data_IF_115310798363
#
_entry.id   IF_115310798363
#
_cell.length_a   1.000
_cell.length_b   1.000
_cell.length_c   1.000
_cell.angle_alpha   90.00
_cell.angle_beta   90.00
_cell.angle_gamma   90.00
#
_symmetry.space_group_name_H-M   'P 1'
#
loop_
_entity.id
_entity.type
_entity.pdbx_description
1 polymer ?
#
# COMPACT_ATOMS: atom_id res chain seq x y z
N UNK A 1 2.93 -11.96 2.51
CA UNK A 1 3.82 -11.65 3.66
C UNK A 1 4.35 -10.00 2.78
N UNK A 2 4.81 -8.89 2.97
CA UNK A 2 5.07 -8.09 2.23
C UNK A 2 5.69 -6.87 2.87
N UNK A 3 6.29 -5.79 2.52
CA UNK A 3 6.82 -4.44 3.03
C UNK A 3 6.10 -3.61 2.67
N UNK A 4 5.71 -2.70 4.17
CA UNK A 4 4.29 -2.10 3.62
C UNK A 4 4.98 -0.72 4.26
N UNK A 5 5.19 0.79 3.26
CA UNK A 5 4.94 1.88 3.75
C UNK A 5 4.20 2.64 4.42
N UNK A 6 3.59 3.03 5.40
CA UNK A 6 2.59 4.23 5.76
C UNK A 6 3.01 5.62 5.94
N UNK A 7 1.86 6.33 4.59
CA UNK A 7 2.29 7.68 4.48
C UNK A 7 1.08 8.95 5.22
N UNK A 8 1.11 9.97 5.68
CA UNK A 8 -0.16 10.35 6.50
C UNK A 8 0.75 11.89 6.65
N UNK A 9 -0.21 13.01 6.74
CA UNK A 9 -0.27 13.88 6.96
C UNK A 9 0.03 14.43 8.60
N UNK A 10 1.40 14.95 8.71
CA UNK A 10 1.86 14.82 9.97
C UNK A 10 1.00 15.45 10.99
N UNK A 11 0.66 15.21 12.26
CA UNK A 11 0.12 15.75 13.38
C UNK A 11 0.77 16.24 15.10
N UNK A 12 0.67 17.60 14.94
CA UNK A 12 1.72 17.93 15.86
C UNK A 12 1.08 17.11 17.71
N UNK A 13 1.89 16.26 18.30
CA UNK A 13 1.93 15.68 19.42
C UNK A 13 1.54 13.77 19.30
N UNK A 14 1.20 14.17 18.10
CA UNK A 14 0.81 12.23 17.68
C UNK A 14 1.82 11.28 17.29
N UNK A 15 1.98 9.98 17.74
CA UNK A 15 3.29 9.58 17.50
C UNK A 15 2.48 8.84 15.91
N UNK A 16 3.11 8.85 15.26
CA UNK A 16 2.72 8.30 13.69
C UNK A 16 2.58 6.62 13.74
N UNK A 17 3.04 5.72 14.57
CA UNK A 17 2.39 4.21 14.89
C UNK A 17 1.07 4.43 15.57
N UNK A 18 0.41 5.78 16.61
CA UNK A 18 -0.85 5.48 17.15
C UNK A 18 -1.57 6.04 15.85
N UNK A 19 -1.48 6.66 15.05
CA UNK A 19 -2.31 6.82 13.69
C UNK A 19 -2.48 5.74 12.74
N UNK A 20 -1.74 5.14 12.77
CA UNK A 20 -2.39 3.64 12.14
C UNK A 20 -2.59 2.21 12.60
N UNK A 21 -2.51 2.48 14.55
CA UNK A 21 -3.54 1.32 15.35
C UNK A 21 -4.76 1.78 15.12
N UNK A 22 -5.26 3.08 14.74
CA UNK A 22 -6.85 3.59 14.73
C UNK A 22 -7.48 2.24 13.32
N UNK A 23 -8.95 2.02 13.77
CA UNK A 23 -9.09 1.16 13.13
C UNK A 23 -9.42 2.27 11.71
N UNK A 24 -9.31 1.95 10.33
CA UNK A 24 -9.37 2.68 9.08
C UNK A 24 -11.09 3.09 8.93
N UNK A 25 -11.60 1.73 9.17
CA UNK A 25 -13.48 2.64 9.74
C UNK A 25 -13.60 3.22 10.46
N UNK A 26 -12.79 3.84 11.63
CA UNK A 26 -13.42 5.28 12.52
C UNK A 26 -12.58 5.77 12.02
N UNK A 27 -11.58 6.34 10.96
CA UNK A 27 -11.39 7.40 10.50
C UNK A 27 -12.33 7.86 9.22
N UNK A 28 -12.84 7.11 8.85
CA UNK A 28 -13.43 7.21 6.75
C UNK A 28 -15.08 7.47 7.40
N UNK A 29 -15.48 7.31 8.83
CA UNK A 29 -16.70 7.52 9.12
C UNK A 29 -16.95 9.25 8.66
N UNK A 30 -18.23 9.14 8.27
CA UNK A 30 -19.46 10.65 7.66
C UNK A 30 -19.46 10.18 6.21
N UNK A 31 -20.09 11.99 5.24
CA UNK A 31 -20.17 12.12 4.09
C UNK A 31 -19.15 12.11 3.84
N UNK A 32 -19.16 11.41 2.46
CA UNK A 32 -17.56 11.63 1.66
C UNK A 32 -17.17 13.72 1.07
N UNK A 33 -16.28 13.67 1.54
CA UNK A 33 -15.55 15.64 1.04
C UNK A 33 -15.10 15.62 -0.22
N UNK A 34 -16.16 16.10 -1.20
CA UNK A 34 -15.37 16.25 -2.66
C UNK A 34 -14.34 16.45 -2.96
N UNK A 35 -14.02 17.40 -2.21
CA UNK A 35 -12.33 17.91 -2.38
C UNK A 35 -11.16 16.93 -1.96
N UNK A 36 -11.28 15.94 -0.68
CA UNK A 36 -10.54 14.50 -0.53
C UNK A 36 -10.50 13.88 -1.66
N UNK A 37 -12.32 14.20 -2.35
CA UNK A 37 -12.15 13.02 -3.35
C UNK A 37 -11.07 13.45 -4.62
N UNK A 38 -11.66 14.73 -4.65
CA UNK A 38 -10.63 15.46 -5.55
C UNK A 38 -9.22 15.06 -5.72
N UNK A 39 -8.95 15.33 -4.38
CA UNK A 39 -7.46 14.94 -4.41
C UNK A 39 -6.79 13.91 -4.12
N UNK A 40 -7.59 12.54 -3.84
CA UNK A 40 -7.20 11.28 -4.07
C UNK A 40 -7.26 11.03 -5.65
N UNK A 41 -8.61 11.41 -6.45
CA UNK A 41 -8.18 11.32 -8.03
C UNK A 41 -6.94 12.16 -8.41
N UNK A 42 -6.43 13.23 -7.99
CA UNK A 42 -5.33 13.83 -8.63
C UNK A 42 -4.26 13.10 -8.68
N UNK A 43 -3.69 12.44 -7.50
CA UNK A 43 -3.13 12.03 -6.69
C UNK A 43 -2.75 10.58 -7.99
N UNK A 44 -3.76 9.79 -7.50
CA UNK A 44 -3.96 8.53 -8.71
C UNK A 44 -3.53 8.84 -10.41
N UNK A 45 -4.20 10.13 -10.70
CA UNK A 45 -3.95 10.46 -11.89
C UNK A 45 -2.56 10.29 -12.32
N UNK A 46 -1.94 11.52 -11.34
CA UNK A 46 -0.41 11.57 -10.85
C UNK A 46 0.52 10.11 -11.20
N UNK A 47 0.29 9.38 -10.20
CA UNK A 47 1.20 8.18 -10.16
C UNK A 47 1.08 7.03 -12.12
N UNK A 48 -0.57 7.35 -12.30
CA UNK A 48 -0.54 6.81 -13.37
C UNK A 48 -0.15 7.05 -14.74
N UNK A 49 0.21 8.37 -14.64
CA UNK A 49 0.70 9.34 -15.83
C UNK A 49 2.33 8.75 -15.45
N UNK A 50 3.09 8.70 -14.35
CA UNK A 50 4.46 7.90 -13.93
C UNK A 50 4.63 7.05 -14.69
N UNK A 51 3.43 6.00 -14.19
CA UNK A 51 3.71 4.36 -14.45
C UNK A 51 2.90 4.09 -15.47
N UNK A 52 2.66 3.97 -16.76
CA UNK A 52 1.56 3.16 -16.98
C UNK A 52 1.07 1.65 -17.28
N UNK A 53 1.59 0.81 -16.10
CA UNK A 53 1.44 -0.43 -15.67
C UNK A 53 0.30 -0.33 -14.45
N UNK A 54 0.00 1.08 -14.29
CA UNK A 54 -0.85 1.12 -12.69
C UNK A 54 -2.09 1.42 -13.42
N UNK A 55 -3.26 0.43 -12.46
CA UNK A 55 -4.48 0.72 -13.11
C UNK A 55 -5.08 0.96 -11.62
N UNK A 56 -6.33 2.14 -11.51
CA UNK A 56 -7.04 2.08 -11.19
C UNK A 56 -7.85 0.74 -10.54
N UNK A 57 -8.09 0.13 -9.40
CA UNK A 57 -8.93 -0.71 -9.10
C UNK A 57 -10.30 -0.39 -9.08
N UNK A 58 -11.33 -1.06 -10.16
CA UNK A 58 -12.54 -0.87 -9.89
C UNK A 58 -13.41 -1.76 -9.23
N UNK A 59 -14.12 -1.46 -8.02
CA UNK A 59 -14.40 -2.60 -7.02
C UNK A 59 -16.03 -2.86 -7.71
N UNK A 60 -16.44 -3.70 -7.87
CA UNK A 60 -17.61 -4.34 -8.24
C UNK A 60 -18.61 -4.08 -6.93
N UNK A 61 -18.81 -2.76 -6.23
CA UNK A 61 -19.94 -2.53 -5.47
C UNK A 61 -21.29 -3.75 -5.25
N UNK A 62 -22.19 -4.06 -6.15
CA UNK A 62 -23.08 -5.34 -6.31
C UNK A 62 -22.58 -6.50 -5.60
N UNK A 63 -21.35 -6.75 -6.07
CA UNK A 63 -21.01 -8.23 -5.18
C UNK A 63 -20.52 -8.05 -3.94
N UNK A 64 -19.73 -7.08 -3.54
CA UNK A 64 -19.58 -6.36 -1.98
C UNK A 64 -20.41 -6.61 -1.62
N UNK A 65 -21.56 -5.36 -2.21
CA UNK A 65 -22.90 -5.68 -1.36
C UNK A 65 -23.69 -6.48 -0.84
N UNK A 66 -23.80 -7.55 -1.75
CA UNK A 66 -24.33 -9.44 -1.66
C UNK A 66 -23.21 -10.01 -0.44
N UNK A 67 -21.99 -9.51 -0.78
CA UNK A 67 -20.97 -10.82 0.17
C UNK A 67 -21.47 -9.90 1.94
N UNK A 68 -21.53 -8.76 2.11
CA UNK A 68 -21.32 -7.89 3.22
C UNK A 68 -22.82 -8.34 3.72
N UNK A 69 -23.73 -8.24 2.70
CA UNK A 69 -25.42 -8.24 3.06
C UNK A 69 -25.46 -7.01 3.92
N UNK A 70 -25.38 -5.71 2.68
CA UNK A 70 -25.80 -4.58 2.95
C UNK A 70 -26.35 -3.78 1.34
N UNK A 71 -26.33 -2.66 1.58
CA UNK A 71 -26.69 -1.95 0.09
C UNK A 71 -25.46 -1.96 -0.72
N UNK A 72 -25.85 -1.71 -1.84
CA UNK A 72 -24.54 -1.44 -2.80
C UNK A 72 -24.12 0.26 -2.64
N UNK A 73 -24.84 1.40 -1.87
CA UNK A 73 -24.40 2.69 -1.92
C UNK A 73 -23.82 2.37 -0.52
N UNK A 74 -24.16 1.64 0.47
CA UNK A 74 -23.18 1.62 1.93
C UNK A 74 -22.18 0.70 1.74
N UNK A 75 -22.08 0.03 0.53
CA UNK A 75 -20.52 -0.98 -0.39
C UNK A 75 -19.85 0.38 -0.55
N UNK A 76 -20.10 1.03 -1.46
CA UNK A 76 -19.67 2.51 -1.70
C UNK A 76 -18.95 3.10 -1.04
N UNK A 77 -20.09 3.47 0.24
CA UNK A 77 -20.09 4.58 1.11
C UNK A 77 -18.71 3.92 2.29
N UNK A 78 -18.80 2.56 2.36
CA UNK A 78 -17.77 1.85 3.05
C UNK A 78 -16.12 1.99 2.64
N UNK A 79 -16.32 1.73 1.11
CA UNK A 79 -15.06 1.87 0.15
C UNK A 79 -14.34 3.08 -0.51
N UNK A 80 -13.82 3.50 0.77
CA UNK A 80 -13.62 5.35 0.27
C UNK A 80 -12.31 5.38 -0.48
N UNK A 81 -11.48 4.27 -0.13
CA UNK A 81 -9.82 4.16 -0.40
C UNK A 81 -10.13 3.92 -2.19
N UNK A 82 -9.12 4.77 -2.84
CA UNK A 82 -8.89 4.50 -4.39
C UNK A 82 -7.38 3.29 -3.84
N UNK A 83 -7.73 2.13 -4.27
CA UNK A 83 -6.38 1.09 -5.18
C UNK A 83 -6.17 1.16 -6.19
N UNK A 84 -4.40 1.62 -6.38
CA UNK A 84 -3.83 0.74 -7.73
C UNK A 84 -2.79 -0.11 -7.23
N UNK A 85 -3.30 -0.70 -8.75
CA UNK A 85 -2.53 -1.66 -8.74
C UNK A 85 -1.38 -2.03 -10.14
N UNK A 86 -0.35 -2.33 -10.19
CA UNK A 86 0.85 -2.98 -10.88
C UNK A 86 -0.21 -3.77 -11.54
N UNK A 87 -0.90 -4.02 -12.90
CA UNK A 87 -1.31 -4.70 -13.35
C UNK A 87 -0.42 -5.39 -14.73
N UNK A 88 0.71 -4.80 -15.00
CA UNK A 88 1.52 -5.53 -16.12
C UNK A 88 1.47 -7.33 -15.79
N UNK A 89 1.90 -7.74 -17.20
CA UNK A 89 1.79 -9.18 -17.44
C UNK A 89 3.40 -9.72 -16.15
N UNK A 90 4.19 -8.96 -15.72
CA UNK A 90 5.57 -9.20 -15.26
C UNK A 90 5.24 -7.96 -14.12
N UNK A 91 4.29 -8.39 -13.62
CA UNK A 91 3.59 -7.44 -12.30
C UNK A 91 5.04 -7.05 -11.34
N UNK A 92 5.12 -6.03 -10.53
CA UNK A 92 5.63 -6.04 -9.51
C UNK A 92 5.04 -6.14 -8.54
N UNK A 93 3.85 -6.23 -8.07
CA UNK A 93 3.20 -6.78 -7.23
C UNK A 93 2.97 -5.84 -6.46
N UNK A 94 3.24 -4.54 -6.73
CA UNK A 94 3.27 -3.06 -5.51
C UNK A 94 1.30 -2.78 -5.88
N UNK A 95 1.17 -2.54 -4.37
CA UNK A 95 0.01 -1.76 -4.55
C UNK A 95 -0.07 -0.44 -3.45
N UNK A 96 -1.34 0.25 -4.24
CA UNK A 96 -0.80 1.37 -3.35
C UNK A 96 -2.36 1.68 -3.07
N UNK A 97 -2.52 2.08 -1.52
CA UNK A 97 -4.26 2.85 -1.30
C UNK A 97 -3.53 3.68 -0.88
N UNK A 98 -5.07 4.65 -1.48
CA UNK A 98 -5.24 6.17 -1.39
C UNK A 98 -6.64 6.52 -0.14
N UNK A 99 -6.25 6.45 1.21
CA UNK A 99 -7.40 7.12 1.92
C UNK A 99 -7.45 8.43 2.29
N UNK A 100 -8.22 8.96 3.08
CA UNK A 100 -8.80 10.66 2.88
C UNK A 100 -7.88 11.42 3.59
N UNK A 101 -7.25 10.84 4.25
CA UNK A 101 -5.91 11.51 4.98
C UNK A 101 -4.70 10.63 5.01
N UNK A 102 -4.09 9.76 4.31
CA UNK A 102 -3.18 9.24 4.46
C UNK A 102 -2.66 8.13 3.03
N UNK A 103 -1.63 7.48 2.84
CA UNK A 103 -1.85 6.35 1.76
C UNK A 103 -0.81 5.03 2.70
N UNK A 104 -1.07 4.30 1.91
CA UNK A 104 -0.65 2.65 2.06
C UNK A 104 0.31 2.69 0.79
N UNK A 105 1.52 2.26 0.71
CA UNK A 105 1.90 1.34 -0.14
C UNK A 105 2.59 0.01 -0.01
N UNK A 106 2.07 -1.20 -0.52
CA UNK A 106 2.62 -2.39 -0.35
C UNK A 106 3.61 -2.84 -1.23
N UNK A 107 4.75 -3.64 -0.98
CA UNK A 107 5.41 -4.63 -1.93
C UNK A 107 6.42 -5.82 -1.87
N UNK A 108 5.46 -6.56 -1.90
CA UNK A 108 5.58 -8.50 -1.87
C UNK A 108 7.27 -8.48 -1.94
N UNK A 109 7.11 -9.33 -0.88
CA UNK A 109 8.60 -10.30 -0.21
C UNK A 109 9.05 -11.07 -1.59
N UNK A 110 8.62 -11.19 -2.74
CA UNK A 110 9.44 -12.38 -3.85
C UNK A 110 10.20 -11.79 -4.62
N UNK A 111 10.54 -10.66 -4.71
CA UNK A 111 11.97 -9.62 -5.41
C UNK A 111 13.13 -10.50 -4.44
N UNK A 112 14.35 -10.49 -5.43
CA UNK A 112 15.49 -10.81 -5.28
C UNK A 112 16.27 -10.03 -5.63
N UNK A 113 17.58 -9.77 -5.18
CA UNK A 113 18.68 -8.97 -5.73
C UNK A 113 18.41 -8.40 -6.51
N UNK A 114 19.33 -7.97 -7.55
CA UNK A 114 18.26 -7.00 -8.17
C UNK A 114 17.03 -6.51 -8.80
N UNK A 115 16.41 -7.57 -8.73
CA UNK A 115 14.48 -7.44 -8.35
C UNK A 115 14.07 -6.71 -7.53
N UNK A 116 15.03 -6.54 -6.44
CA UNK A 116 14.58 -6.02 -5.07
C UNK A 116 14.86 -4.76 -5.15
N UNK A 117 16.46 -4.03 -5.49
CA UNK A 117 16.59 -2.93 -5.55
C UNK A 117 15.66 -2.03 -7.07
N UNK A 118 15.27 -2.85 -8.02
CA UNK A 118 14.88 -2.07 -9.00
C UNK A 118 12.72 -1.79 -8.70
N UNK A 119 12.57 -2.99 -7.36
CA UNK A 119 11.37 -2.74 -7.28
C UNK A 119 10.95 -1.51 -5.96
N UNK A 120 11.62 -1.61 -5.25
CA UNK A 120 11.82 -0.30 -4.12
C UNK A 120 12.26 0.84 -4.88
N UNK A 121 12.77 0.60 -6.37
CA UNK A 121 13.28 2.22 -6.96
C UNK A 121 11.80 2.77 -6.82
N UNK A 122 11.27 1.42 -7.69
CA UNK A 122 9.64 1.86 -8.43
C UNK A 122 9.02 2.86 -7.53
N UNK A 123 8.82 2.13 -6.48
CA UNK A 123 8.06 2.13 -4.93
C UNK A 123 8.32 3.84 -4.38
N UNK A 124 9.49 4.01 -4.37
CA UNK A 124 10.57 4.69 -4.29
C UNK A 124 9.82 6.41 -4.99
N UNK A 125 9.66 6.55 -6.35
CA UNK A 125 8.94 7.34 -7.46
C UNK A 125 7.92 7.25 -6.85
N UNK A 126 6.78 6.44 -6.65
CA UNK A 126 5.59 6.61 -5.90
C UNK A 126 5.24 7.28 -4.89
N UNK A 127 6.30 7.28 -3.77
CA UNK A 127 6.21 7.67 -2.38
C UNK A 127 6.73 9.19 -2.86
N UNK A 128 7.65 9.75 -3.34
CA UNK A 128 7.50 11.02 -3.97
C UNK A 128 6.66 11.66 -4.67
N UNK A 129 5.86 10.84 -5.27
CA UNK A 129 4.78 11.25 -6.09
C UNK A 129 3.96 11.94 -4.92
N UNK A 130 3.49 11.27 -3.91
CA UNK A 130 2.53 10.80 -2.83
C UNK A 130 2.96 11.87 -2.15
N UNK A 131 4.02 12.20 -1.36
CA UNK A 131 4.91 13.23 -0.82
C UNK A 131 4.36 14.41 -1.25
N UNK A 132 4.75 15.19 -2.54
CA UNK A 132 4.69 15.69 -3.26
C UNK A 132 3.58 16.32 -3.16
N UNK A 133 2.33 15.53 -3.54
CA UNK A 133 0.97 15.68 -4.04
C UNK A 133 0.56 16.03 -2.58
N UNK A 134 0.71 15.60 -1.68
CA UNK A 134 -0.25 15.55 -0.44
C UNK A 134 0.58 15.87 0.82
N UNK A 135 1.93 16.78 0.86
CA UNK A 135 2.98 16.71 2.00
C UNK A 135 2.71 15.56 3.11
N UNK A 136 2.87 14.41 2.55
CA UNK A 136 2.66 13.54 3.67
C UNK A 136 4.03 12.98 3.77
N UNK A 137 4.35 12.40 4.95
CA UNK A 137 5.80 11.88 5.45
C UNK A 137 5.22 10.51 5.93
N UNK A 138 6.82 9.77 5.37
CA UNK A 138 6.80 8.09 5.16
C UNK A 138 6.92 8.04 6.54
N UNK A 139 6.59 6.91 7.53
CA UNK A 139 6.35 5.89 8.21
C UNK A 139 6.76 4.75 7.73
N UNK A 140 8.03 3.82 8.22
CA UNK A 140 8.39 2.84 8.07
C UNK A 140 8.49 1.44 9.31
N UNK A 141 7.50 0.76 9.03
CA UNK A 141 7.22 0.07 10.22
C UNK A 141 7.77 -0.70 10.35
N UNK A 142 8.79 -1.27 9.69
CA UNK A 142 9.91 -2.86 9.40
C UNK A 142 10.84 -1.87 10.28
N UNK A 143 11.45 -0.59 10.24
CA UNK A 143 12.09 0.34 10.97
C UNK A 143 11.62 1.07 12.13
N UNK A 144 10.50 0.82 12.27
CA UNK A 144 9.99 1.81 13.19
C UNK A 144 10.02 3.32 13.70
N UNK A 145 10.14 3.81 12.72
CA UNK A 145 10.59 5.04 12.28
C UNK A 145 10.45 6.04 11.12
N UNK A 146 9.63 7.22 10.98
CA UNK A 146 9.90 8.01 9.94
C UNK A 146 10.85 8.22 9.38
N UNK A 147 10.84 8.10 7.81
CA UNK A 147 11.90 8.38 7.19
C UNK A 147 11.90 9.12 6.05
N UNK A 148 13.07 10.49 5.58
CA UNK A 148 12.64 10.65 4.56
C UNK A 148 12.99 9.89 3.07
N UNK A 149 13.04 10.54 2.58
CA UNK A 149 13.73 9.98 0.48
C UNK A 149 14.95 10.12 0.56
N UNK A 150 15.85 10.32 1.08
CA UNK A 150 17.21 10.30 1.56
C UNK A 150 17.83 8.99 2.27
N UNK A 151 16.62 8.28 2.86
CA UNK A 151 16.86 7.06 3.19
C UNK A 151 16.64 5.53 2.37
N UNK A 152 17.01 5.86 1.10
CA UNK A 152 16.77 4.45 0.55
C UNK A 152 17.43 3.59 0.79
N UNK A 153 18.77 3.55 1.08
CA UNK A 153 19.57 2.26 1.28
C UNK A 153 19.04 1.94 2.65
N UNK A 154 19.16 2.71 3.44
CA UNK A 154 19.05 1.58 4.75
C UNK A 154 17.63 1.07 4.49
N UNK A 155 16.41 1.16 4.02
CA UNK A 155 15.31 0.73 3.33
C UNK A 155 15.91 -1.00 2.98
N UNK A 156 16.60 -0.07 1.43
CA UNK A 156 16.90 -1.28 1.16
C UNK A 156 17.62 -2.50 1.34
N UNK A 157 18.57 -2.28 2.13
CA UNK A 157 19.23 -3.41 2.73
C UNK A 157 17.95 -3.74 3.93
N UNK A 158 16.94 -3.58 4.50
CA UNK A 158 15.97 -4.00 5.47
C UNK A 158 15.21 -4.69 4.51
N UNK A 159 14.50 -4.08 3.60
CA UNK A 159 13.87 -5.04 2.25
C UNK A 159 14.39 -6.75 1.83
N UNK A 160 15.95 -6.22 1.31
CA UNK A 160 16.94 -7.51 0.70
C UNK A 160 16.64 -8.63 2.37
N UNK A 161 17.54 -8.05 2.69
CA UNK A 161 17.44 -8.79 4.28
C UNK A 161 16.15 -9.77 4.48
N UNK A 162 14.94 -8.97 4.95
CA UNK A 162 13.72 -9.52 5.16
C UNK A 162 13.40 -10.52 3.90
N UNK A 163 13.60 -10.46 2.45
CA UNK A 163 13.54 -11.09 1.46
C UNK A 163 13.91 -12.27 1.32
N UNK A 164 15.57 -12.47 2.06
CA UNK A 164 16.26 -13.81 1.88
C UNK A 164 15.48 -14.44 3.47
N UNK A 165 15.41 -13.92 4.50
CA UNK A 165 15.08 -14.45 5.89
C UNK A 165 13.57 -15.14 5.28
N UNK A 166 12.64 -14.53 4.24
CA UNK A 166 11.13 -15.37 3.87
C UNK A 166 11.77 -16.67 3.58
N UNK A 167 12.85 -16.64 2.39
CA UNK A 167 13.09 -17.84 1.51
C UNK A 167 13.50 -18.70 2.54
N UNK A 168 14.69 -18.54 3.51
CA UNK A 168 15.10 -19.55 4.41
C UNK A 168 14.03 -19.92 5.08
N UNK A 169 12.96 -19.34 5.68
CA UNK A 169 11.89 -20.05 6.25
C UNK A 169 10.76 -20.97 5.43
N UNK A 170 10.35 -20.36 4.19
CA UNK A 170 9.45 -20.93 3.49
C UNK A 170 10.51 -22.43 2.67
N UNK A 171 11.72 -22.31 2.09
CA UNK A 171 12.20 -23.10 1.93
C UNK A 171 12.28 -23.93 2.97
N UNK A 172 12.49 -23.79 4.05
CA UNK A 172 12.83 -24.83 4.99
C UNK A 172 11.29 -25.77 5.73
N UNK A 173 10.46 -24.72 5.31
CA UNK A 173 8.58 -25.27 5.85
C UNK A 173 9.09 -26.90 5.07
N UNK A 174 8.72 -28.04 5.84
CA UNK A 174 8.12 -29.21 5.56
C UNK A 174 7.53 -29.43 4.19
N UNK A 175 7.68 -29.97 2.93
CA UNK A 175 6.95 -29.81 1.64
C UNK A 175 6.04 -30.30 2.20
N UNK A 176 4.72 -30.47 2.90
CA UNK A 176 3.50 -31.30 3.00
C UNK A 176 3.24 -31.81 1.31
N UNK A 177 3.14 -32.82 1.04
CA UNK A 177 2.49 -33.44 -0.13
C UNK A 177 1.07 -32.80 -0.40
N UNK A 178 0.83 -32.39 -1.76
CA UNK A 178 -0.65 -31.80 -2.10
C UNK A 178 -1.42 -32.41 -1.61
N UNK A 179 -2.20 -34.06 -2.09
CA UNK A 179 -2.42 -35.18 -1.31
C UNK A 179 -2.79 -34.96 -0.30
N UNK A 180 -2.38 -34.75 0.68
CA UNK A 180 -2.95 -34.70 2.06
C UNK A 180 -3.76 -33.96 2.53
N UNK A 181 -4.92 -32.61 1.62
CA UNK A 181 -5.31 -32.30 1.71
C UNK A 181 -6.95 -32.76 1.12
N UNK A 182 -7.09 -33.91 0.59
CA UNK A 182 -8.40 -34.50 0.60
C UNK A 182 -8.79 -35.42 1.72
#
# INVERSE_FOLDING_TARGET
MSYDFRLFTPRAGVDPQDMFERDVDEMERGPRDPSIEARKKKVADALIAHDGRLELFQPDFNKIAKLHRISPAEAYDRMRHLEINDTAQKSSGIQIMLFDDSAALTIPYWHKHDAAERVLRQAWGYIDIMCRECSYEVYDPQLGRVIDTGAFDDVLWTYASMTERMDTMIGNAPKKPWWKFW
#
